data_IF_519789430025
#
_entry.id   IF_519789430025
#
_cell.length_a   1.000
_cell.length_b   1.000
_cell.length_c   1.000
_cell.angle_alpha   90.00
_cell.angle_beta   90.00
_cell.angle_gamma   90.00
#
_symmetry.space_group_name_H-M   'P 1'
#
loop_
_entity.id
_entity.type
_entity.pdbx_description
1 polymer ?
#
# COMPACT_ATOMS: atom_id res chain seq x y z
N UNK A 1 -17.86 -11.17 -8.18
CA UNK A 1 -17.79 -12.75 -7.82
C UNK A 1 -17.06 -12.86 -9.29
N UNK A 2 -16.40 -14.52 -9.09
CA UNK A 2 -15.09 -14.51 -10.25
C UNK A 2 -16.26 -14.67 -11.60
N UNK A 3 -15.01 -14.05 -12.47
CA UNK A 3 -15.65 -14.53 -14.11
C UNK A 3 -15.82 -16.33 -14.19
N UNK A 4 -16.46 -16.66 -14.82
CA UNK A 4 -16.84 -17.72 -15.04
C UNK A 4 -15.71 -18.65 -15.97
N UNK A 5 -15.42 -17.94 -17.38
CA UNK A 5 -14.42 -18.20 -18.24
C UNK A 5 -13.06 -18.29 -17.80
N UNK A 6 -12.33 -19.39 -17.08
CA UNK A 6 -10.99 -19.75 -16.80
C UNK A 6 -10.86 -20.96 -17.46
N UNK A 7 -11.60 -21.58 -18.30
CA UNK A 7 -11.43 -22.94 -18.88
C UNK A 7 -10.73 -23.03 -20.73
N UNK A 8 -11.09 -22.49 -21.02
CA UNK A 8 -10.59 -22.80 -22.88
C UNK A 8 -9.82 -21.93 -23.67
N UNK A 9 -9.12 -20.69 -23.18
CA UNK A 9 -8.06 -19.82 -23.93
C UNK A 9 -9.42 -18.85 -24.90
N UNK A 10 -10.37 -18.85 -24.59
CA UNK A 10 -11.13 -17.98 -25.09
C UNK A 10 -10.88 -16.11 -24.99
N UNK A 11 -9.57 -15.86 -24.03
CA UNK A 11 -9.84 -14.07 -23.89
C UNK A 11 -9.01 -13.86 -24.93
N UNK A 12 -9.21 -12.71 -25.21
CA UNK A 12 -8.76 -11.85 -26.26
C UNK A 12 -8.22 -10.90 -26.01
N UNK A 13 -6.94 -10.01 -25.78
CA UNK A 13 -6.42 -8.76 -25.99
C UNK A 13 -6.76 -8.13 -26.78
N UNK A 14 -7.91 -6.92 -26.95
CA UNK A 14 -8.48 -6.26 -27.98
C UNK A 14 -7.13 -4.69 -28.06
N UNK A 15 -6.77 -4.65 -26.61
CA UNK A 15 -6.27 -3.91 -27.13
C UNK A 15 -4.99 -3.62 -25.51
N UNK A 16 -3.60 -3.38 -25.97
CA UNK A 16 -2.76 -3.69 -24.75
C UNK A 16 -1.67 -2.43 -24.90
N UNK A 17 -1.17 -2.05 -23.50
CA UNK A 17 0.41 -1.34 -24.07
C UNK A 17 1.13 -1.60 -24.46
N UNK A 18 2.38 -0.97 -24.32
CA UNK A 18 3.50 -1.34 -24.80
C UNK A 18 3.84 -2.90 -24.66
N UNK A 19 4.25 -3.83 -25.36
CA UNK A 19 4.58 -5.04 -25.26
C UNK A 19 6.11 -5.57 -24.42
N UNK A 20 5.71 -6.51 -23.16
CA UNK A 20 7.50 -6.89 -22.66
C UNK A 20 7.56 -8.04 -22.91
N UNK A 21 8.79 -8.52 -22.64
CA UNK A 21 9.03 -9.84 -22.28
C UNK A 21 9.78 -10.77 -21.22
N UNK A 22 8.82 -11.74 -20.57
CA UNK A 22 8.96 -12.61 -19.20
C UNK A 22 9.34 -13.94 -20.15
N UNK A 23 9.75 -14.86 -18.59
CA UNK A 23 9.96 -15.85 -18.34
C UNK A 23 9.11 -16.16 -17.33
N UNK A 24 8.46 -17.19 -17.60
CA UNK A 24 6.74 -17.40 -16.76
C UNK A 24 7.68 -18.93 -16.23
N UNK A 25 7.02 -18.84 -14.87
CA UNK A 25 7.62 -20.22 -13.83
C UNK A 25 6.58 -21.27 -13.93
N UNK A 26 5.59 -20.67 -14.68
CA UNK A 26 4.11 -21.93 -14.44
C UNK A 26 3.51 -21.59 -15.91
N UNK A 27 2.79 -22.39 -15.94
CA UNK A 27 1.79 -22.46 -17.40
C UNK A 27 0.66 -21.15 -17.18
N UNK A 28 0.64 -20.92 -18.17
CA UNK A 28 -0.10 -19.90 -18.15
C UNK A 28 -0.82 -19.53 -19.28
N UNK A 29 -2.59 -18.72 -18.95
CA UNK A 29 -3.50 -18.17 -20.28
C UNK A 29 -3.47 -17.09 -20.82
N UNK A 30 -3.67 -16.97 -21.94
CA UNK A 30 -4.00 -15.04 -22.47
C UNK A 30 -4.76 -14.52 -21.23
N UNK A 31 -4.07 -12.98 -20.84
CA UNK A 31 -5.18 -12.58 -19.84
C UNK A 31 -4.86 -13.02 -18.28
N UNK A 32 -3.87 -13.77 -18.24
CA UNK A 32 -3.67 -14.19 -16.58
C UNK A 32 -2.68 -13.42 -16.06
N UNK A 33 -3.11 -12.97 -15.04
CA UNK A 33 -2.62 -11.71 -13.76
C UNK A 33 -1.12 -12.95 -13.70
N UNK A 34 0.06 -11.65 -13.90
CA UNK A 34 1.60 -12.33 -13.36
C UNK A 34 2.05 -11.26 -12.22
N UNK A 35 3.06 -12.08 -11.88
CA UNK A 35 3.88 -11.32 -10.62
C UNK A 35 5.04 -10.66 -11.19
N UNK A 36 5.68 -10.06 -10.14
CA UNK A 36 7.62 -9.90 -10.84
C UNK A 36 8.53 -10.69 -11.59
N UNK A 37 7.85 -12.18 -10.64
CA UNK A 37 8.93 -13.38 -10.89
C UNK A 37 8.37 -14.44 -11.86
N UNK A 38 7.07 -13.99 -13.01
CA UNK A 38 6.96 -14.49 -13.82
C UNK A 38 6.00 -15.93 -13.02
N UNK A 39 5.17 -15.74 -11.68
CA UNK A 39 4.46 -17.00 -11.66
C UNK A 39 2.98 -16.52 -11.93
N UNK A 40 2.33 -16.74 -11.34
CA UNK A 40 0.31 -16.49 -10.87
C UNK A 40 0.16 -15.68 -10.21
N UNK A 41 -0.33 -14.41 -10.26
CA UNK A 41 -0.79 -13.88 -9.07
C UNK A 41 -1.78 -14.15 -8.64
N UNK A 42 -1.94 -14.36 -7.18
CA UNK A 42 -2.74 -14.69 -5.85
C UNK A 42 -3.03 -14.03 -4.73
N UNK A 43 -3.88 -13.70 -4.57
CA UNK A 43 -4.92 -12.71 -3.55
C UNK A 43 -5.02 -13.60 -2.34
N UNK A 44 -4.98 -14.93 -2.50
CA UNK A 44 -4.80 -15.61 -0.95
C UNK A 44 -3.89 -16.66 -0.69
N UNK A 45 -2.39 -16.14 -1.64
CA UNK A 45 -1.22 -17.07 -1.24
C UNK A 45 -1.06 -16.56 -0.30
N UNK A 46 0.25 -17.62 0.58
CA UNK A 46 0.72 -17.61 2.09
C UNK A 46 1.62 -16.16 2.22
N UNK A 47 2.53 -15.92 1.06
CA UNK A 47 2.80 -14.85 0.69
C UNK A 47 2.37 -13.86 -0.53
N UNK A 48 1.74 -12.67 -0.06
CA UNK A 48 1.13 -12.04 -1.26
C UNK A 48 1.96 -12.04 -2.46
N UNK A 49 1.01 -12.44 -3.63
CA UNK A 49 1.53 -12.78 -4.79
C UNK A 49 0.85 -11.58 -5.62
N UNK A 50 1.28 -9.87 -5.68
CA UNK A 50 0.79 -9.39 -6.13
C UNK A 50 0.73 -9.03 -7.90
N UNK A 51 -0.21 -8.52 -8.69
CA UNK A 51 -0.35 -9.02 -10.08
C UNK A 51 0.73 -7.54 -10.76
N UNK A 52 1.56 -7.72 -11.85
CA UNK A 52 2.21 -6.82 -11.85
C UNK A 52 1.98 -6.43 -14.00
N UNK A 53 2.11 -8.16 -14.07
CA UNK A 53 1.18 -8.02 -15.88
C UNK A 53 0.50 -8.92 -16.34
N UNK A 54 -0.20 -9.10 -17.50
CA UNK A 54 -1.00 -9.27 -17.91
C UNK A 54 -0.87 -10.49 -18.70
N UNK A 55 -0.97 -11.41 -19.28
CA UNK A 55 0.08 -12.59 -20.27
C UNK A 55 -0.97 -11.95 -21.27
N UNK A 56 -0.16 -11.98 -22.33
CA UNK A 56 -0.31 -11.73 -23.84
C UNK A 56 -0.66 -13.01 -24.69
N UNK A 57 0.06 -14.32 -24.51
CA UNK A 57 -0.39 -15.47 -24.86
C UNK A 57 -0.25 -16.59 -24.11
N UNK A 58 -0.58 -18.03 -24.17
CA UNK A 58 -0.92 -18.63 -23.42
C UNK A 58 0.36 -19.91 -23.79
N UNK A 59 1.15 -20.13 -22.82
CA UNK A 59 2.44 -20.44 -22.98
C UNK A 59 2.62 -21.86 -21.28
N UNK A 60 3.76 -22.29 -21.99
CA UNK A 60 4.14 -23.49 -20.67
C UNK A 60 4.95 -23.40 -19.86
N UNK A 61 5.49 -23.57 -18.68
CA UNK A 61 6.14 -23.13 -17.37
C UNK A 61 7.61 -23.16 -18.36
N UNK A 62 8.36 -22.08 -17.88
CA UNK A 62 9.20 -21.66 -18.25
C UNK A 62 10.06 -21.36 -19.81
N UNK A 63 8.33 -20.67 -20.47
CA UNK A 63 8.77 -20.49 -21.37
C UNK A 63 8.45 -18.62 -21.50
N UNK A 64 9.21 -17.57 -22.36
CA UNK A 64 9.25 -16.77 -22.44
C UNK A 64 8.40 -16.59 -23.68
N UNK A 65 7.32 -15.52 -23.29
CA UNK A 65 6.10 -15.00 -23.55
C UNK A 65 5.83 -13.38 -23.20
N UNK A 66 5.22 -12.68 -24.36
CA UNK A 66 5.26 -11.38 -24.01
C UNK A 66 4.22 -11.25 -23.34
N UNK A 67 4.40 -9.86 -22.37
CA UNK A 67 3.49 -9.22 -21.16
C UNK A 67 2.76 -8.02 -21.32
N UNK A 68 1.60 -7.53 -20.90
CA UNK A 68 1.71 -6.16 -20.80
C UNK A 68 1.35 -5.52 -19.28
N UNK A 69 1.69 -4.55 -19.48
CA UNK A 69 1.52 -3.94 -17.67
C UNK A 69 -0.54 -2.86 -17.92
N UNK A 70 -1.01 -3.00 -18.99
CA UNK A 70 -2.56 -2.71 -19.44
C UNK A 70 -2.83 -3.12 -20.89
N UNK A 71 -3.82 -3.61 -20.55
CA UNK A 71 -4.98 -4.39 -21.72
C UNK A 71 -6.58 -3.93 -21.12
N UNK A 72 -7.19 -4.28 -22.30
CA UNK A 72 -8.58 -4.39 -23.02
C UNK A 72 -8.54 -6.44 -23.33
N UNK A 73 -8.96 -7.10 -22.09
CA UNK A 73 -9.06 -8.29 -22.40
C UNK A 73 -11.55 -8.44 -22.32
N UNK A 74 -11.27 -9.44 -23.73
CA UNK A 74 -12.25 -9.93 -24.00
C UNK A 74 -12.75 -11.15 -23.73
N UNK A 75 -13.82 -11.63 -23.46
CA UNK A 75 -14.05 -13.53 -23.43
C UNK A 75 -14.54 -13.48 -21.82
N UNK A 76 -14.43 -12.68 -21.36
CA UNK A 76 -15.39 -12.65 -20.02
C UNK A 76 -16.54 -12.85 -19.64
N UNK A 77 -17.26 -13.69 -18.69
CA UNK A 77 -18.60 -13.29 -18.91
C UNK A 77 -19.02 -12.78 -17.54
N UNK A 78 -20.50 -12.24 -17.33
CA UNK A 78 -20.79 -12.29 -15.82
C UNK A 78 -20.17 -10.90 -15.01
N UNK A 79 -19.57 -10.10 -15.88
CA UNK A 79 -19.01 -8.75 -15.61
C UNK A 79 -19.92 -7.65 -15.41
N UNK A 80 -20.36 -6.72 -14.52
CA UNK A 80 -21.14 -5.60 -14.20
C UNK A 80 -20.22 -4.36 -14.80
N UNK A 81 -20.53 -3.82 -15.62
CA UNK A 81 -20.34 -2.77 -16.51
C UNK A 81 -20.01 -1.52 -15.11
N UNK A 82 -18.50 -0.99 -15.26
CA UNK A 82 -18.30 0.08 -14.51
C UNK A 82 -17.93 -0.38 -12.82
N UNK A 83 -18.37 -1.79 -12.96
CA UNK A 83 -17.79 -1.79 -11.37
C UNK A 83 -15.64 -2.64 -11.52
N UNK A 84 -15.36 -2.26 -9.93
CA UNK A 84 -14.08 -2.09 -9.99
C UNK A 84 -14.09 -3.60 -9.99
N UNK A 85 -12.53 -4.20 -10.91
CA UNK A 85 -11.92 -5.14 -10.58
C UNK A 85 -10.76 -5.29 -9.44
N UNK A 86 -10.96 -6.53 -9.13
CA UNK A 86 -9.88 -6.53 -8.01
C UNK A 86 -9.01 -7.97 -8.62
N UNK A 87 -7.69 -8.20 -7.30
CA UNK A 87 -7.00 -9.55 -7.60
C UNK A 87 -7.79 -10.78 -6.63
N UNK A 88 -8.09 -11.59 -7.71
CA UNK A 88 -8.39 -13.11 -7.09
C UNK A 88 -8.03 -14.05 -5.80
N UNK A 89 -8.34 -14.02 -5.21
CA UNK A 89 -7.96 -15.93 -4.22
C UNK A 89 -7.97 -16.38 -5.23
N UNK A 90 -7.92 -16.97 -6.62
CA UNK A 90 -7.92 -17.99 -7.62
C UNK A 90 -6.74 -17.32 -8.32
N UNK A 91 -5.66 -17.94 -8.31
CA UNK A 91 -4.23 -17.89 -9.49
C UNK A 91 -4.55 -17.14 -10.79
N UNK A 92 -4.12 -16.50 -11.18
CA UNK A 92 -4.28 -15.35 -12.28
C UNK A 92 -5.44 -14.57 -12.56
N UNK A 93 -6.46 -14.90 -11.49
CA UNK A 93 -7.93 -13.91 -11.94
C UNK A 93 -8.27 -13.12 -11.43
N UNK A 94 -9.24 -12.62 -11.92
CA UNK A 94 -9.85 -11.33 -10.95
C UNK A 94 -11.54 -11.43 -10.87
N UNK A 95 -11.52 -10.44 -10.27
CA UNK A 95 -13.04 -10.56 -9.32
C UNK A 95 -14.00 -9.34 -9.12
N UNK A 96 -14.74 -9.12 -9.43
CA UNK A 96 -15.89 -7.30 -8.91
C UNK A 96 -16.09 -7.22 -7.35
N UNK A 97 -15.61 -8.45 -6.40
CA UNK A 97 -15.74 -8.53 -5.05
C UNK A 97 -14.13 -8.60 -4.89
N UNK A 98 -13.91 -8.16 -4.24
CA UNK A 98 -12.47 -8.12 -3.02
C UNK A 98 -12.09 -8.68 -2.25
N UNK A 99 -10.86 -9.39 -2.06
CA UNK A 99 -10.66 -10.45 -1.32
C UNK A 99 -10.54 -9.92 -0.19
N UNK A 100 -10.44 -10.31 0.81
CA UNK A 100 -10.84 -10.70 2.68
C UNK A 100 -9.07 -10.03 2.63
N UNK A 101 -8.10 -10.68 2.22
CA UNK A 101 -6.80 -10.85 2.69
C UNK A 101 -5.80 -9.64 1.35
N UNK A 102 -6.53 -9.62 0.44
CA UNK A 102 -5.43 -8.44 -0.62
C UNK A 102 -6.61 -8.09 -1.28
N UNK A 103 -6.57 -6.75 -1.27
CA UNK A 103 -7.66 -5.74 -1.93
C UNK A 103 -6.72 -5.10 -3.55
N UNK A 104 -5.76 -5.41 -4.11
CA UNK A 104 -4.83 -4.69 -5.16
C UNK A 104 -6.13 -4.97 -6.40
N UNK A 105 -6.28 -3.35 -6.62
CA UNK A 105 -6.97 -3.07 -7.66
C UNK A 105 -6.34 -3.39 -8.86
N UNK A 106 -6.63 -3.85 -10.12
CA UNK A 106 -6.57 -4.64 -10.98
C UNK A 106 -7.20 -3.71 -12.68
N UNK A 107 -8.40 -2.85 -12.34
CA UNK A 107 -8.77 -1.97 -13.00
C UNK A 107 -10.33 -1.82 -13.29
N UNK A 108 -11.30 -2.07 -14.33
CA UNK A 108 -12.39 -1.77 -13.87
C UNK A 108 -13.29 -2.80 -15.45
N UNK A 109 -14.72 -3.18 -14.77
CA UNK A 109 -15.71 -3.48 -16.26
C UNK A 109 -16.02 -2.37 -17.14
N UNK A 110 -16.12 -2.70 -18.17
CA UNK A 110 -16.14 -1.82 -19.44
C UNK A 110 -17.74 -2.75 -19.73
N UNK A 111 -17.66 -3.92 -20.19
CA UNK A 111 -18.97 -4.52 -20.02
C UNK A 111 -19.51 -5.50 -19.33
N UNK A 112 -19.99 -6.65 -19.83
CA UNK A 112 -20.35 -7.99 -19.28
C UNK A 112 -19.49 -8.90 -19.68
N UNK A 113 -18.96 -8.19 -20.81
CA UNK A 113 -17.66 -9.06 -21.66
C UNK A 113 -16.37 -8.94 -21.70
N UNK A 114 -16.40 -7.33 -21.81
CA UNK A 114 -14.67 -6.87 -21.41
C UNK A 114 -14.65 -6.65 -20.25
N UNK A 115 -13.69 -6.17 -19.93
CA UNK A 115 -12.48 -5.43 -18.65
C UNK A 115 -11.55 -4.96 -18.86
N UNK A 116 -11.19 -3.67 -19.13
CA UNK A 116 -9.95 -2.73 -18.81
C UNK A 116 -9.14 -3.51 -17.27
N UNK A 117 -7.96 -3.78 -17.97
CA UNK A 117 -7.15 -4.52 -16.87
C UNK A 117 -5.73 -3.44 -16.85
N UNK A 118 -5.58 -3.05 -15.62
CA UNK A 118 -4.40 -2.11 -14.88
C UNK A 118 -4.29 -2.89 -13.54
N UNK A 119 -3.11 -3.86 -13.94
CA UNK A 119 -2.16 -4.27 -12.08
C UNK A 119 -1.73 -2.86 -12.10
N UNK A 120 -2.56 -1.88 -11.01
CA UNK A 120 -2.00 -0.73 -9.91
C UNK A 120 -0.67 -1.53 -9.26
N UNK A 121 0.41 -0.85 -10.04
CA UNK A 121 1.38 -0.91 -8.86
C UNK A 121 1.08 -0.67 -7.37
N UNK A 122 0.33 -2.27 -6.52
CA UNK A 122 0.36 -1.49 -5.20
C UNK A 122 1.11 -1.80 -4.53
N UNK A 123 2.77 -1.35 -4.92
CA UNK A 123 3.74 -0.94 -4.49
C UNK A 123 4.76 0.14 -5.04
N UNK A 124 3.86 1.56 -4.96
CA UNK A 124 4.05 2.77 -4.40
C UNK A 124 4.15 3.42 -3.16
N UNK A 125 4.66 2.78 -2.32
CA UNK A 125 5.25 2.97 -1.41
C UNK A 125 5.27 4.25 -0.78
N UNK A 126 4.67 5.16 -0.78
CA UNK A 126 4.80 6.99 -0.46
C UNK A 126 5.04 7.17 1.20
N UNK A 127 5.66 8.26 0.69
CA UNK A 127 6.57 9.03 1.79
C UNK A 127 5.35 10.08 2.35
N UNK A 128 5.21 10.15 4.16
CA UNK A 128 4.83 11.70 4.39
C UNK A 128 5.55 11.89 5.05
N UNK A 129 5.41 13.55 5.23
CA UNK A 129 6.65 13.88 5.92
C UNK A 129 6.14 14.97 7.05
N UNK A 130 6.35 15.11 7.96
CA UNK A 130 5.88 16.31 8.74
C UNK A 130 6.06 17.41 8.55
N UNK A 131 6.92 17.86 7.55
CA UNK A 131 7.69 18.93 7.37
C UNK A 131 8.45 19.41 8.68
N UNK A 132 9.08 20.16 9.23
CA UNK A 132 10.29 20.85 9.63
C UNK A 132 9.88 20.69 11.34
N UNK A 133 10.15 19.91 12.29
CA UNK A 133 9.93 19.94 13.97
C UNK A 133 10.61 20.78 14.16
N UNK A 134 10.28 22.18 15.08
CA UNK A 134 10.83 22.97 15.47
C UNK A 134 10.20 24.05 16.89
N UNK A 135 11.06 24.12 17.76
CA UNK A 135 10.79 24.49 19.14
C UNK A 135 9.86 25.78 18.87
N UNK A 136 10.10 26.98 17.91
CA UNK A 136 9.62 27.77 17.71
C UNK A 136 8.00 28.03 17.46
N UNK A 137 7.38 26.50 16.62
CA UNK A 137 5.90 26.20 16.54
C UNK A 137 5.27 25.33 16.31
N UNK A 138 5.97 24.02 17.27
CA UNK A 138 5.26 23.22 17.04
C UNK A 138 5.47 22.57 18.36
N UNK A 139 4.08 22.40 18.57
CA UNK A 139 3.50 21.40 19.10
C UNK A 139 2.10 20.34 18.77
N UNK A 140 1.19 19.70 19.51
CA UNK A 140 0.65 18.58 18.95
C UNK A 140 0.10 19.24 17.62
N UNK A 141 0.82 17.97 16.90
CA UNK A 141 -0.22 18.49 14.92
C UNK A 141 -0.62 17.02 14.10
N UNK A 142 -1.79 17.68 13.73
CA UNK A 142 -2.03 16.57 12.53
C UNK A 142 -0.78 16.92 10.96
N UNK A 143 -0.42 16.06 10.50
CA UNK A 143 0.49 16.31 9.43
C UNK A 143 -0.11 14.91 8.29
N UNK A 144 -0.84 14.44 7.99
CA UNK A 144 -1.44 13.61 7.12
C UNK A 144 -3.24 13.22 7.32
N UNK A 145 -4.03 13.48 6.43
CA UNK A 145 -5.51 12.51 5.98
C UNK A 145 -4.93 11.68 5.06
N UNK A 146 -5.79 10.42 5.45
CA UNK A 146 -6.09 9.02 4.91
C UNK A 146 -7.02 9.61 3.74
N UNK A 147 -6.77 9.65 2.51
CA UNK A 147 -7.79 9.26 1.15
C UNK A 147 -7.94 8.82 1.02
N UNK A 148 -7.62 7.44 0.99
CA UNK A 148 -7.75 6.02 0.69
C UNK A 148 -7.21 4.94 2.42
N UNK A 149 -7.63 3.97 2.18
CA UNK A 149 -7.00 2.65 2.74
C UNK A 149 -5.51 2.62 2.80
N UNK A 150 -4.75 2.94 3.78
CA UNK A 150 -3.29 2.47 3.66
C UNK A 150 -3.00 1.93 5.05
N UNK A 151 -1.59 1.66 4.68
CA UNK A 151 -0.67 0.71 5.91
C UNK A 151 0.53 1.62 6.20
N UNK A 152 0.71 2.18 7.88
CA UNK A 152 2.04 2.61 8.38
C UNK A 152 3.16 1.01 7.68
N UNK A 153 4.16 1.10 7.52
CA UNK A 153 5.23 0.18 7.16
C UNK A 153 6.79 0.80 7.41
N UNK A 154 7.22 1.63 7.90
CA UNK A 154 8.32 2.55 8.27
C UNK A 154 7.63 3.80 9.11
N UNK A 155 8.33 3.94 10.28
CA UNK A 155 8.67 5.61 10.54
C UNK A 155 10.22 6.08 10.83
N UNK A 156 10.22 6.60 9.92
CA UNK A 156 12.29 7.42 10.26
C UNK A 156 11.91 8.64 10.95
N UNK A 157 12.76 9.09 11.34
CA UNK A 157 13.17 10.53 11.77
C UNK A 157 14.51 10.51 11.65
N UNK A 158 14.73 12.15 11.53
CA UNK A 158 15.81 13.12 11.43
C UNK A 158 15.85 13.94 11.85
N UNK A 159 17.60 14.40 12.73
CA UNK A 159 16.92 15.84 13.11
C UNK A 159 18.40 16.39 12.83
N UNK A 160 18.73 17.77 13.15
CA UNK A 160 20.09 18.64 13.50
C UNK A 160 20.62 19.04 14.39
N UNK A 161 19.35 18.82 15.53
CA UNK A 161 19.42 19.55 16.83
C UNK A 161 18.20 18.51 17.76
N UNK A 162 19.06 18.11 18.78
CA UNK A 162 18.64 17.58 20.00
C UNK A 162 17.97 17.92 21.33
N UNK A 163 17.05 17.75 21.64
CA UNK A 163 16.24 18.35 22.44
C UNK A 163 17.32 18.42 23.87
N UNK A 164 17.59 19.70 24.52
CA UNK A 164 18.81 19.59 25.42
C UNK A 164 18.47 19.94 26.82
N UNK A 165 17.81 21.04 27.35
CA UNK A 165 17.02 22.02 28.11
C UNK A 165 15.72 21.18 28.61
N UNK A 166 14.75 20.89 28.20
CA UNK A 166 13.11 20.58 28.33
C UNK A 166 13.32 19.29 29.46
N UNK A 167 12.60 18.99 30.38
CA UNK A 167 12.19 18.00 30.81
C UNK A 167 12.20 16.40 29.51
N UNK A 168 12.04 15.51 30.56
CA UNK A 168 12.07 14.04 29.35
C UNK A 168 10.81 14.54 28.29
N UNK A 169 11.21 15.29 26.93
CA UNK A 169 9.96 15.45 26.32
C UNK A 169 10.54 14.34 24.95
N UNK A 170 9.58 13.51 24.55
CA UNK A 170 8.57 12.55 24.05
C UNK A 170 8.06 13.02 23.03
N UNK A 171 8.13 12.13 21.51
CA UNK A 171 6.87 12.16 20.61
C UNK A 171 6.32 10.49 20.22
N UNK A 172 5.26 10.72 20.13
CA UNK A 172 4.72 9.79 19.19
C UNK A 172 3.61 10.53 18.67
N UNK A 173 3.67 8.77 17.18
CA UNK A 173 2.91 8.97 16.15
C UNK A 173 1.62 8.18 16.44
N UNK A 174 1.00 9.19 16.47
CA UNK A 174 -0.76 8.61 16.66
C UNK A 174 -1.72 8.60 15.50
N UNK A 175 -2.18 7.30 15.30
CA UNK A 175 -3.54 7.02 13.90
C UNK A 175 -4.68 7.81 15.19
N UNK A 176 -5.59 8.36 14.28
CA UNK A 176 -6.54 9.43 14.40
C UNK A 176 -7.74 8.81 14.02
N UNK A 177 -8.42 8.03 14.53
CA UNK A 177 -9.92 7.83 13.66
C UNK A 177 -11.20 8.65 13.77
N UNK A 178 -11.21 9.37 14.73
CA UNK A 178 -12.15 10.64 15.04
C UNK A 178 -11.99 12.39 15.12
N UNK A 179 -12.74 12.46 15.37
CA UNK A 179 -12.53 14.05 15.79
C UNK A 179 -12.33 14.98 16.86
N UNK A 180 -11.04 13.42 18.05
CA UNK A 180 -10.75 13.98 19.29
C UNK A 180 -9.51 14.59 19.29
N UNK A 181 -9.40 15.41 20.07
CA UNK A 181 -7.71 15.99 20.47
C UNK A 181 -6.86 14.80 20.83
N UNK A 182 -5.28 15.30 19.84
CA UNK A 182 -4.51 14.63 20.14
C UNK A 182 -3.82 14.13 21.44
N UNK A 183 -3.56 13.22 21.55
CA UNK A 183 -3.36 12.42 23.20
C UNK A 183 -4.41 12.23 23.55
N UNK A 184 -5.88 11.75 22.84
CA UNK A 184 -6.99 11.24 23.53
C UNK A 184 -6.63 9.70 23.55
N UNK A 185 -6.98 8.95 24.64
CA UNK A 185 -7.32 7.81 24.95
C UNK A 185 -7.67 6.41 24.38
N UNK A 186 -8.47 7.44 23.12
CA UNK A 186 -8.72 6.27 22.25
C UNK A 186 -7.93 6.24 20.91
N UNK A 187 -6.86 6.96 20.89
CA UNK A 187 -6.23 6.76 19.40
C UNK A 187 -5.32 6.20 19.98
N UNK A 188 -4.26 5.78 18.61
CA UNK A 188 -3.51 4.06 18.72
C UNK A 188 -2.44 4.56 18.60
N UNK A 189 -1.32 4.53 18.89
CA UNK A 189 -0.08 4.47 19.10
C UNK A 189 0.26 3.72 17.83
N UNK A 190 0.85 4.27 16.67
CA UNK A 190 1.66 3.43 15.40
C UNK A 190 3.15 3.05 15.75
N UNK A 191 3.80 3.87 17.03
CA UNK A 191 4.86 3.16 17.18
C UNK A 191 4.81 2.07 18.66
N UNK A 192 5.93 1.72 18.71
CA UNK A 192 6.09 0.85 19.86
C UNK A 192 6.45 1.55 21.20
N UNK A 193 7.15 2.55 21.03
CA UNK A 193 7.72 3.41 22.57
C UNK A 193 7.57 4.83 22.04
N UNK A 194 7.25 5.73 22.35
CA UNK A 194 7.62 7.20 22.21
C UNK A 194 9.02 7.51 21.90
N UNK A 195 9.48 7.95 20.62
CA UNK A 195 10.59 8.79 20.60
C UNK A 195 11.46 9.36 21.72
N UNK A 196 11.89 9.61 22.49
CA UNK A 196 12.84 9.89 23.42
C UNK A 196 13.75 11.14 22.69
N UNK A 197 13.26 12.34 22.56
CA UNK A 197 13.65 13.55 21.59
C UNK A 197 15.24 13.86 22.80
N UNK A 198 15.54 13.68 23.63
CA UNK A 198 17.06 14.09 24.59
C UNK A 198 17.99 13.11 23.79
N UNK A 199 17.43 11.78 24.40
CA UNK A 199 18.58 10.59 24.46
C UNK A 199 18.28 9.86 23.31
N UNK A 200 16.73 9.57 22.96
CA UNK A 200 16.80 8.70 21.93
C UNK A 200 16.90 8.94 20.55
N UNK A 201 17.51 10.25 19.94
CA UNK A 201 18.12 10.97 18.93
C UNK A 201 19.24 10.92 18.66
N UNK A 202 20.23 10.43 17.68
CA UNK A 202 21.31 11.68 17.61
C UNK A 202 21.46 12.13 16.32
N UNK A 203 21.90 13.57 16.64
CA UNK A 203 21.77 14.35 15.49
C UNK A 203 22.28 14.11 14.21
N UNK A 204 21.64 14.31 13.03
CA UNK A 204 21.95 14.15 11.51
C UNK A 204 22.22 12.39 11.38
N UNK A 205 21.49 11.67 12.03
CA UNK A 205 21.52 10.57 11.95
C UNK A 205 19.95 10.15 11.49
N UNK A 206 19.80 9.40 10.44
CA UNK A 206 18.66 8.59 10.40
C UNK A 206 18.25 7.70 11.49
N UNK A 207 17.12 7.55 11.97
CA UNK A 207 16.69 6.74 12.78
C UNK A 207 15.21 6.02 12.63
N UNK A 208 15.57 4.68 12.62
CA UNK A 208 14.01 3.53 12.22
C UNK A 208 13.45 3.32 13.62
N UNK A 209 12.24 4.05 13.77
CA UNK A 209 11.60 3.96 14.88
C UNK A 209 10.44 2.16 14.52
N UNK A 210 10.67 1.22 15.78
CA UNK A 210 9.92 -0.18 16.11
C UNK A 210 8.07 0.64 15.80
N UNK A 211 7.79 -0.29 14.92
CA UNK A 211 6.12 -0.02 14.79
C UNK A 211 5.32 -0.73 15.90
N UNK A 212 4.01 -0.77 16.55
CA UNK A 212 3.68 -0.95 17.11
C UNK A 212 2.95 -2.75 16.39
N UNK A 213 3.04 -3.78 17.58
CA UNK A 213 2.80 -5.12 17.16
C UNK A 213 1.25 -5.17 16.88
N UNK A 214 0.58 -4.48 16.88
CA UNK A 214 -0.94 -4.32 16.73
C UNK A 214 -1.39 -4.02 15.65
N UNK A 215 -1.00 -4.86 14.38
CA UNK A 215 -1.62 -4.70 12.82
C UNK A 215 -2.85 -3.86 12.71
N UNK A 216 -4.02 -3.93 13.19
CA UNK A 216 -4.77 -2.85 13.29
C UNK A 216 -4.50 -1.21 13.41
N UNK A 217 -3.51 -1.00 14.23
CA UNK A 217 -3.34 0.52 15.10
C UNK A 217 -2.50 0.51 13.45
N UNK A 218 -1.64 -0.03 12.78
CA UNK A 218 -1.10 0.71 11.56
C UNK A 218 -2.18 0.81 10.54
N UNK A 219 -3.19 0.17 10.31
CA UNK A 219 -3.77 0.69 9.57
C UNK A 219 -5.17 1.76 9.41
N UNK A 220 -4.85 2.75 8.35
CA UNK A 220 -5.70 3.92 8.49
C UNK A 220 -7.04 3.55 6.94
N UNK A 221 -8.23 3.41 7.61
CA UNK A 221 -9.11 3.79 6.75
C UNK A 221 -9.27 5.40 6.03
N UNK A 222 -10.15 5.04 5.17
CA UNK A 222 -10.32 6.31 4.43
C UNK A 222 -10.73 7.44 5.59
N UNK A 223 -10.24 8.43 5.67
CA UNK A 223 -10.58 9.92 6.53
C UNK A 223 -10.04 9.87 8.27
N UNK A 224 -9.05 8.53 8.19
CA UNK A 224 -8.42 8.65 9.59
C UNK A 224 -6.87 9.93 9.32
N UNK A 225 -6.25 10.16 9.88
CA UNK A 225 -5.11 10.85 10.16
C UNK A 225 -4.23 9.93 11.20
N UNK A 226 -2.77 10.89 10.82
CA UNK A 226 -1.80 10.56 11.51
C UNK A 226 -1.55 12.29 11.85
N UNK A 227 -1.03 12.05 13.54
CA UNK A 227 -0.61 13.06 14.07
C UNK A 227 0.28 12.93 15.33
N UNK A 228 1.56 13.83 15.57
CA UNK A 228 2.44 14.09 16.18
C UNK A 228 1.45 14.33 17.67
N UNK A 229 2.20 13.51 18.65
CA UNK A 229 2.05 13.69 20.21
C UNK A 229 3.25 14.07 21.16
N UNK A 230 3.12 15.37 21.30
CA UNK A 230 4.33 15.57 22.28
C UNK A 230 4.06 15.79 23.88
N UNK A 231 4.87 15.44 24.20
CA UNK A 231 4.92 15.30 26.05
C UNK A 231 4.53 16.48 26.60
N UNK A 232 5.89 17.84 25.81
CA UNK A 232 5.88 18.60 26.65
C UNK A 232 6.21 19.51 25.41
N UNK A 233 6.57 21.26 25.40
CA UNK A 233 6.54 22.04 24.51
C UNK A 233 8.47 21.38 24.42
N UNK A 234 8.47 22.01 22.87
CA UNK A 234 10.20 22.13 22.30
C UNK A 234 10.47 22.95 22.58
N UNK A 235 11.99 22.77 23.03
CA UNK A 235 12.74 24.50 22.81
C UNK A 235 13.70 24.08 21.87
N UNK A 236 14.62 22.96 21.85
CA UNK A 236 15.82 23.23 20.86
C UNK A 236 15.59 21.77 19.99
N UNK A 237 14.76 21.23 20.02
CA UNK A 237 14.97 20.43 18.92
C UNK A 237 14.37 20.78 17.47
N UNK A 238 15.47 20.45 16.18
CA UNK A 238 14.90 20.68 15.05
C UNK A 238 15.31 19.57 14.45
N UNK A 239 13.98 18.75 13.46
CA UNK A 239 14.19 17.64 12.86
C UNK A 239 12.45 17.71 12.17
N UNK A 240 12.83 16.09 11.68
CA UNK A 240 11.44 15.87 10.54
C UNK A 240 11.58 14.12 11.32
N UNK A 241 9.98 13.77 10.99
CA UNK A 241 9.86 12.67 10.75
C UNK A 241 8.79 11.89 9.64
N UNK A 242 9.01 10.86 9.22
CA UNK A 242 8.68 10.43 7.49
C UNK A 242 8.36 8.70 7.72
N UNK A 243 6.55 9.49 7.62
CA UNK A 243 5.95 8.10 7.94
C UNK A 243 6.18 7.40 6.05
N UNK A 244 6.02 5.98 6.26
CA UNK A 244 6.08 5.35 5.11
C UNK A 244 5.06 4.31 4.93
N UNK A 245 3.72 5.09 4.10
CA UNK A 245 2.72 4.43 4.12
C UNK A 245 2.69 3.29 2.24
N UNK A 246 1.96 2.01 2.83
CA UNK A 246 1.25 1.23 1.32
C UNK A 246 0.16 1.04 1.27
N UNK A 247 -0.59 1.19 0.01
CA UNK A 247 -2.11 0.90 0.04
C UNK A 247 -2.59 -0.80 1.19
N UNK A 248 -3.77 -0.12 1.40
CA UNK A 248 -3.70 -2.13 2.41
C UNK A 248 -5.58 -2.00 2.22
#
# INVERSE_FOLDING_TARGET
MAFTDKTDGSRIILWASEPLRMAVSVAVKVGDLLTEAGGLADGNAASPAPAYFIAGETAAANATITVYRSAVIQGITGATAGSPLYLSDVAGGYTETPSTTQRQRMGTSLSATEIFVRPERSVERFAVSTGVIDATYDGDRYFFVASERVRVVAVEEINSAIENTSATTTVMVEKHVDAQAIGHANEKSVLAAALNLKTGCTANTRQSLGLTATAADLVLEKGHALALNFTNALTEYVGTMTVWLEPA
#
